data_IF_148342159191
#
_entry.id   IF_148342159191
#
_cell.length_a   1.000
_cell.length_b   1.000
_cell.length_c   1.000
_cell.angle_alpha   90.00
_cell.angle_beta   90.00
_cell.angle_gamma   90.00
#
_symmetry.space_group_name_H-M   'P 1'
#
loop_
_entity.id
_entity.type
_entity.pdbx_description
1 polymer ?
#
# COMPACT_ATOMS: atom_id res chain seq x y z
N UNK A 1 -24.63 23.59 -30.34
CA UNK A 1 -24.28 23.67 -29.33
C UNK A 1 -22.39 23.31 -29.44
N UNK A 2 -21.30 23.93 -28.53
CA UNK A 2 -20.31 23.88 -28.77
C UNK A 2 -20.28 22.46 -27.54
N UNK A 3 -18.80 21.51 -28.24
CA UNK A 3 -18.69 20.62 -26.76
C UNK A 3 -18.28 21.18 -25.50
N UNK A 4 -17.85 22.36 -24.91
CA UNK A 4 -18.01 23.00 -24.04
C UNK A 4 -18.98 23.32 -23.25
N UNK A 5 -20.36 23.38 -23.64
CA UNK A 5 -21.69 23.01 -23.25
C UNK A 5 -21.94 22.10 -22.75
N UNK A 6 -21.51 20.80 -23.87
CA UNK A 6 -22.64 19.59 -23.48
C UNK A 6 -21.56 19.39 -22.32
N UNK A 7 -20.32 19.09 -22.22
CA UNK A 7 -19.17 19.39 -21.65
C UNK A 7 -19.95 19.79 -19.65
N UNK A 8 -19.95 21.03 -20.24
CA UNK A 8 -20.64 21.99 -18.70
C UNK A 8 -22.34 21.04 -18.14
N UNK A 9 -22.77 20.90 -19.05
CA UNK A 9 -23.98 20.12 -18.78
C UNK A 9 -23.77 18.58 -18.40
N UNK A 10 -23.43 17.78 -18.80
CA UNK A 10 -22.44 16.77 -18.26
C UNK A 10 -21.83 16.80 -16.79
N UNK A 11 -20.94 17.35 -16.56
CA UNK A 11 -20.60 17.47 -15.43
C UNK A 11 -21.34 18.26 -14.17
N UNK A 12 -22.20 18.74 -14.97
CA UNK A 12 -23.13 19.38 -13.51
C UNK A 12 -24.35 18.50 -13.09
N UNK A 13 -24.08 17.00 -13.92
CA UNK A 13 -25.15 16.06 -13.40
C UNK A 13 -24.90 15.79 -12.11
N UNK A 14 -26.07 15.80 -11.06
CA UNK A 14 -26.03 15.06 -9.71
C UNK A 14 -25.11 14.12 -9.61
N UNK A 15 -25.12 12.93 -10.45
CA UNK A 15 -24.88 11.91 -10.26
C UNK A 15 -23.42 11.70 -10.78
N UNK A 16 -23.08 12.46 -11.64
CA UNK A 16 -21.39 12.79 -12.12
C UNK A 16 -20.08 13.42 -11.21
N UNK A 17 -21.32 14.14 -10.28
CA UNK A 17 -20.18 15.19 -9.41
C UNK A 17 -20.48 14.40 -7.87
N UNK A 18 -21.58 13.53 -7.85
CA UNK A 18 -21.12 12.87 -6.66
C UNK A 18 -20.47 11.44 -6.23
N UNK A 19 -20.27 10.96 -7.92
CA UNK A 19 -19.47 10.33 -8.34
C UNK A 19 -17.78 10.46 -8.22
N UNK A 20 -17.51 11.89 -8.56
CA UNK A 20 -16.16 11.96 -8.60
C UNK A 20 -16.05 12.74 -6.94
N UNK A 21 -16.82 13.01 -6.09
CA UNK A 21 -16.50 13.58 -4.95
C UNK A 21 -16.38 12.48 -4.07
N UNK A 22 -17.06 11.09 -4.06
CA UNK A 22 -16.82 9.75 -3.61
C UNK A 22 -15.54 9.05 -4.49
N UNK A 23 -14.76 9.43 -5.33
CA UNK A 23 -13.36 9.09 -5.81
C UNK A 23 -12.40 9.77 -5.25
N UNK A 24 -12.62 10.74 -4.76
CA UNK A 24 -11.75 12.08 -4.04
C UNK A 24 -11.50 11.66 -3.02
N UNK A 25 -12.82 11.57 -2.35
CA UNK A 25 -12.61 11.20 -0.35
C UNK A 25 -12.22 10.08 -0.91
N UNK A 26 -12.24 8.74 -1.45
CA UNK A 26 -12.16 7.20 -1.11
C UNK A 26 -10.69 7.20 -1.46
N UNK A 27 -10.13 7.68 -2.44
CA UNK A 27 -8.49 8.31 -2.41
C UNK A 27 -7.97 8.87 -1.44
N UNK A 28 -8.05 9.82 -0.83
CA UNK A 28 -7.87 10.83 0.33
C UNK A 28 -8.20 10.18 1.64
N UNK A 29 -8.98 9.33 1.78
CA UNK A 29 -9.44 8.68 3.63
C UNK A 29 -8.17 7.25 3.34
N UNK A 30 -8.40 6.71 2.24
CA UNK A 30 -6.69 5.66 2.25
C UNK A 30 -5.69 6.31 2.59
N UNK A 31 -5.45 7.42 2.30
CA UNK A 31 -4.12 7.71 2.97
C UNK A 31 -4.06 7.90 4.06
N UNK A 32 -4.88 8.12 4.67
CA UNK A 32 -5.09 8.39 5.97
C UNK A 32 -5.48 7.58 6.71
N UNK A 33 -5.87 6.22 6.41
CA UNK A 33 -6.09 4.81 7.06
C UNK A 33 -4.57 4.68 7.00
N UNK A 34 -3.78 4.57 6.05
CA UNK A 34 -2.21 3.96 5.78
C UNK A 34 -1.77 4.18 6.41
N UNK A 35 -1.64 5.74 7.00
CA UNK A 35 -0.82 6.78 7.33
C UNK A 35 -0.79 6.39 9.26
N UNK A 36 -2.68 6.23 9.66
CA UNK A 36 -2.77 5.90 10.93
C UNK A 36 -2.20 3.86 11.02
N UNK A 37 -2.64 3.27 10.42
CA UNK A 37 -1.41 2.40 10.13
C UNK A 37 -0.48 2.19 10.30
N UNK A 38 0.53 2.83 9.35
CA UNK A 38 2.15 2.73 9.94
C UNK A 38 2.72 3.38 10.60
N UNK A 39 2.37 4.77 10.69
CA UNK A 39 2.59 5.67 12.12
C UNK A 39 2.43 5.37 13.41
N UNK A 40 0.89 4.55 13.61
CA UNK A 40 0.64 4.44 14.90
C UNK A 40 0.64 3.07 15.40
N UNK A 41 -0.07 2.23 14.44
CA UNK A 41 -0.42 0.80 15.06
C UNK A 41 0.40 0.15 14.75
N UNK A 42 1.47 0.23 13.39
CA UNK A 42 2.77 -0.55 13.54
C UNK A 42 3.47 -0.43 14.52
N UNK A 43 4.31 1.30 14.88
CA UNK A 43 4.92 0.98 16.01
C UNK A 43 4.59 0.91 17.63
N UNK A 44 2.95 0.29 17.48
CA UNK A 44 2.25 -0.05 18.60
C UNK A 44 2.19 -1.82 18.74
N UNK A 45 2.08 -2.05 17.62
CA UNK A 45 2.65 -3.99 17.31
C UNK A 45 4.09 -4.11 17.55
N UNK A 46 5.07 -3.15 16.94
CA UNK A 46 6.36 -3.78 16.75
C UNK A 46 6.63 -3.56 18.53
N UNK A 47 6.38 -2.55 19.22
CA UNK A 47 6.97 -2.07 20.96
C UNK A 47 6.41 -3.42 21.12
N UNK A 48 5.24 -4.34 21.45
CA UNK A 48 4.38 -5.42 21.74
C UNK A 48 5.38 -6.52 21.78
N UNK A 49 5.45 -6.82 20.28
CA UNK A 49 5.96 -8.29 19.50
C UNK A 49 7.67 -8.50 19.59
N UNK A 50 8.07 -7.10 19.53
CA UNK A 50 9.58 -6.84 19.37
C UNK A 50 9.78 -6.49 18.05
N UNK A 51 11.15 -5.84 17.99
CA UNK A 51 11.35 -5.81 16.65
C UNK A 51 11.43 -6.46 15.44
N UNK A 52 10.28 -6.99 14.99
CA UNK A 52 9.85 -7.74 13.84
C UNK A 52 9.40 -6.69 12.95
N UNK A 53 10.66 -6.02 12.00
CA UNK A 53 10.16 -5.61 10.85
C UNK A 53 9.67 -6.63 9.95
N UNK A 54 7.86 -6.55 9.81
CA UNK A 54 7.46 -7.26 8.93
C UNK A 54 7.99 -6.49 6.98
N UNK A 55 8.53 -5.82 7.14
CA UNK A 55 9.40 -5.77 5.78
C UNK A 55 10.75 -6.69 5.60
N UNK A 56 11.21 -7.09 6.63
CA UNK A 56 12.15 -8.51 6.25
C UNK A 56 11.85 -9.23 6.90
N UNK A 57 10.41 -9.62 7.20
CA UNK A 57 9.74 -11.00 7.47
C UNK A 57 9.62 -11.80 6.16
N UNK A 58 10.63 -12.55 5.37
CA UNK A 58 10.36 -12.69 3.81
C UNK A 58 10.89 -14.82 3.95
N UNK A 59 10.53 -15.13 3.60
CA UNK A 59 11.15 -16.68 3.19
C UNK A 59 11.49 -16.62 1.87
N UNK A 60 12.65 -16.91 1.75
CA UNK A 60 13.41 -16.97 0.03
C UNK A 60 12.57 -18.32 -0.23
N UNK A 61 12.40 -18.40 -1.33
CA UNK A 61 11.48 -19.74 -2.03
C UNK A 61 13.06 -20.61 -3.10
N UNK A 62 14.02 -19.83 -3.18
CA UNK A 62 15.28 -20.53 -4.12
C UNK A 62 16.57 -19.99 -2.97
N UNK A 63 17.57 -21.06 -3.44
CA UNK A 63 18.84 -20.44 -3.01
C UNK A 63 19.12 -18.97 -2.88
N UNK A 64 19.39 -18.06 -1.62
CA UNK A 64 20.18 -17.05 -1.48
C UNK A 64 21.75 -17.42 -1.91
N UNK A 65 22.11 -16.36 -2.92
CA UNK A 65 23.78 -16.67 -3.27
C UNK A 65 24.65 -16.10 -2.20
N UNK A 66 25.53 -16.72 -1.78
CA UNK A 66 26.59 -16.55 -0.67
C UNK A 66 26.81 -14.90 -0.47
N UNK A 67 26.58 -14.21 0.58
CA UNK A 67 26.94 -12.71 0.64
C UNK A 67 25.59 -12.05 0.40
N UNK A 68 24.62 -12.33 0.22
CA UNK A 68 23.45 -11.74 -0.27
C UNK A 68 22.59 -11.54 1.21
N UNK A 69 22.59 -10.10 1.89
CA UNK A 69 21.83 -9.99 2.98
C UNK A 69 20.39 -10.35 3.01
N UNK A 70 19.95 -10.61 4.14
CA UNK A 70 18.25 -11.18 4.32
C UNK A 70 17.61 -10.13 4.40
N UNK A 71 17.31 -9.04 3.00
CA UNK A 71 16.65 -8.00 3.56
C UNK A 71 15.83 -8.25 2.36
N UNK A 72 14.59 -7.52 1.99
CA UNK A 72 13.47 -7.77 1.31
C UNK A 72 14.45 -7.24 -0.10
N UNK A 73 15.20 -5.69 0.02
CA UNK A 73 15.94 -5.30 -1.08
C UNK A 73 16.66 -5.80 -1.88
N UNK A 74 17.66 -6.65 -0.69
CA UNK A 74 18.62 -7.49 -1.37
C UNK A 74 18.12 -8.33 -2.32
N UNK A 75 17.58 -9.35 -2.01
CA UNK A 75 16.58 -10.45 -2.51
C UNK A 75 15.90 -10.38 -3.54
N UNK A 76 15.07 -9.36 -3.69
CA UNK A 76 14.56 -8.76 -4.61
C UNK A 76 15.45 -7.86 -5.83
N UNK A 77 16.49 -7.31 -5.64
CA UNK A 77 17.91 -7.32 -6.34
C UNK A 77 18.56 -8.20 -7.06
N UNK A 78 18.86 -9.54 -6.36
CA UNK A 78 19.23 -10.82 -6.52
C UNK A 78 18.16 -11.88 -7.59
N UNK A 79 17.24 -11.08 -7.42
CA UNK A 79 16.12 -11.94 -8.65
C UNK A 79 15.59 -12.96 -7.96
N UNK A 80 16.26 -13.35 -6.59
CA UNK A 80 15.68 -14.52 -5.58
C UNK A 80 14.24 -14.61 -5.06
N UNK A 81 12.80 -15.08 -5.67
CA UNK A 81 11.88 -15.27 -5.28
C UNK A 81 11.80 -15.44 -3.61
N UNK A 82 10.95 -14.28 -3.41
CA UNK A 82 10.07 -14.24 -1.51
C UNK A 82 9.49 -14.49 -1.61
N UNK A 83 8.67 -15.16 -0.88
CA UNK A 83 7.77 -14.65 0.22
C UNK A 83 7.73 -13.97 1.07
N UNK A 84 7.40 -12.28 0.88
CA UNK A 84 7.07 -11.38 1.19
C UNK A 84 5.89 -11.46 2.79
N UNK A 85 5.68 -12.57 3.49
CA UNK A 85 4.08 -13.03 4.16
C UNK A 85 4.06 -11.67 5.09
N UNK A 86 5.76 -10.79 5.70
CA UNK A 86 5.07 -9.79 6.52
C UNK A 86 4.21 -8.31 5.81
N UNK A 87 4.42 -8.59 4.63
CA UNK A 87 4.42 -7.10 3.83
C UNK A 87 2.48 -7.80 3.49
N UNK A 88 1.68 -9.29 3.41
CA UNK A 88 0.80 -9.65 3.22
C UNK A 88 0.34 -9.50 4.39
N UNK A 89 0.78 -9.32 6.18
CA UNK A 89 -0.13 -9.33 7.00
C UNK A 89 0.40 -7.85 7.50
N UNK A 90 1.24 -6.92 6.59
CA UNK A 90 1.17 -4.97 6.63
C UNK A 90 -0.34 -4.78 5.73
N UNK A 91 -0.69 -5.89 4.82
CA UNK A 91 -2.12 -5.31 3.78
C UNK A 91 -2.93 -5.73 4.20
N UNK A 92 -3.27 -6.91 5.11
CA UNK A 92 -4.35 -7.22 6.27
C UNK A 92 -4.88 -6.42 7.57
N UNK A 93 -3.47 -5.60 7.62
CA UNK A 93 -3.48 -4.53 8.90
C UNK A 93 -4.10 -3.26 8.46
N UNK A 94 -3.94 -3.06 7.08
CA UNK A 94 -3.56 -1.78 6.57
C UNK A 94 -5.50 -1.69 5.72
#
# INVERSE_FOLDING_TARGET
>A
MSMLQEFKEFAVKGNVMDLAVGVIIGGAFGKITTSLVDDVIMPVISAVIGDVDFSNMLIPLAEVPEGTAMTYAALKEAGVPVLAYGNFITILIN
#
